data_IF_696051333465
#
_entry.id   IF_696051333465
#
_cell.length_a   1.000
_cell.length_b   1.000
_cell.length_c   1.000
_cell.angle_alpha   90.00
_cell.angle_beta   90.00
_cell.angle_gamma   90.00
#
_symmetry.space_group_name_H-M   'P 1'
#
loop_
_entity.id
_entity.type
_entity.pdbx_description
1 polymer ?
#
# COMPACT_ATOMS: atom_id res chain seq x y z
N UNK A 1 25.56 -2.20 -17.21
CA UNK A 1 24.73 -1.60 -16.71
C UNK A 1 24.07 -2.22 -15.07
N UNK A 2 24.01 -1.23 -14.75
CA UNK A 2 23.66 -1.24 -13.11
C UNK A 2 22.29 -1.30 -12.78
N UNK A 3 21.90 -2.69 -12.40
CA UNK A 3 20.65 -3.35 -11.65
C UNK A 3 20.20 -1.68 -10.86
N UNK A 4 18.96 -0.83 -11.52
CA UNK A 4 18.48 0.00 -11.14
C UNK A 4 17.59 -0.72 -9.58
N UNK A 5 17.94 -0.29 -8.49
CA UNK A 5 17.62 -1.34 -7.61
C UNK A 5 16.17 -0.45 -7.14
N UNK A 6 14.48 -0.32 -6.60
CA UNK A 6 13.89 0.13 -6.30
C UNK A 6 13.64 0.09 -5.10
N UNK A 7 13.05 1.20 -4.26
CA UNK A 7 12.27 1.51 -2.99
C UNK A 7 10.78 1.57 -2.94
N UNK A 8 9.94 0.91 -2.75
CA UNK A 8 8.21 0.84 -2.49
C UNK A 8 8.09 0.96 -0.54
N UNK A 9 7.42 2.33 -0.82
CA UNK A 9 6.48 2.04 0.50
C UNK A 9 5.64 1.41 0.98
N UNK A 10 4.99 0.79 1.85
CA UNK A 10 4.14 0.65 2.08
C UNK A 10 2.71 1.16 1.74
N UNK A 11 1.17 0.87 0.93
CA UNK A 11 0.57 1.66 0.59
C UNK A 11 -0.37 2.49 1.98
N UNK A 12 -0.17 1.54 3.35
CA UNK A 12 -0.93 2.23 4.33
C UNK A 12 -0.01 3.10 4.99
N UNK A 13 1.02 4.09 4.59
CA UNK A 13 1.80 4.97 4.59
C UNK A 13 1.46 5.83 4.03
N UNK A 14 1.48 5.91 3.09
CA UNK A 14 1.14 6.53 1.61
C UNK A 14 -0.39 7.27 1.70
N UNK A 15 -1.63 6.38 2.08
CA UNK A 15 -2.76 6.42 2.15
C UNK A 15 -3.04 7.50 3.71
N UNK A 16 -2.67 6.93 4.21
CA UNK A 16 -2.65 7.46 6.11
C UNK A 16 -2.33 8.61 6.12
N UNK A 17 -1.24 9.37 5.27
CA UNK A 17 -0.63 10.65 5.15
C UNK A 17 -1.53 11.50 4.35
N UNK A 18 -2.06 10.75 3.20
CA UNK A 18 -2.77 11.16 2.23
C UNK A 18 -4.42 11.95 2.55
N UNK A 19 -4.78 10.93 3.62
CA UNK A 19 -6.33 11.15 4.26
C UNK A 19 -6.15 11.68 5.23
N UNK A 20 -4.99 11.97 6.17
CA UNK A 20 -4.87 13.12 7.11
C UNK A 20 -4.87 14.76 6.37
N UNK A 21 -3.81 14.61 5.40
CA UNK A 21 -3.62 15.75 4.99
C UNK A 21 -4.87 16.87 4.17
N UNK A 22 -5.81 15.89 3.85
CA UNK A 22 -7.06 16.26 3.12
C UNK A 22 -7.83 16.71 4.14
N UNK A 23 -7.98 15.44 5.61
CA UNK A 23 -9.05 16.19 6.63
C UNK A 23 -8.20 17.52 7.20
N UNK A 24 -7.38 17.66 6.97
CA UNK A 24 -6.60 19.10 7.70
C UNK A 24 -7.33 20.16 6.62
N UNK A 25 -6.67 19.73 5.10
CA UNK A 25 -7.14 21.26 4.53
C UNK A 25 -8.98 21.03 4.63
N UNK A 26 -9.74 20.24 4.48
CA UNK A 26 -11.26 20.32 5.07
C UNK A 26 -11.91 21.16 6.50
N UNK A 27 -11.02 20.91 6.84
CA UNK A 27 -10.85 21.33 8.41
C UNK A 27 -10.95 22.95 8.50
N UNK A 28 -9.64 23.24 7.65
CA UNK A 28 -9.16 24.80 7.49
C UNK A 28 -10.34 25.03 7.16
N UNK A 29 -10.97 24.65 6.00
CA UNK A 29 -12.34 25.51 5.34
C UNK A 29 -13.23 25.96 6.30
N UNK A 30 -13.52 24.48 6.84
CA UNK A 30 -14.79 25.15 8.25
C UNK A 30 -14.53 25.73 8.95
N UNK A 31 -12.94 25.96 9.38
CA UNK A 31 -12.99 26.97 10.28
C UNK A 31 -13.28 28.82 9.93
N UNK A 32 -12.70 28.65 8.36
CA UNK A 32 -12.92 30.16 7.59
C UNK A 32 -14.07 30.27 7.80
N UNK A 33 -15.34 29.47 6.95
CA UNK A 33 -16.24 29.36 6.94
C UNK A 33 -17.15 30.05 8.71
N UNK A 34 -16.74 29.12 9.49
CA UNK A 34 -17.54 29.59 10.86
C UNK A 34 -16.98 31.15 11.11
N UNK A 35 -15.77 31.19 11.30
CA UNK A 35 -15.07 32.75 11.42
C UNK A 35 -16.05 33.72 10.25
N UNK A 36 -16.20 33.78 9.24
CA UNK A 36 -16.87 34.94 7.92
C UNK A 36 -18.38 35.00 8.54
N UNK A 37 -19.32 34.11 8.65
CA UNK A 37 -20.58 34.65 8.41
C UNK A 37 -21.58 33.17 9.78
N UNK A 38 -21.84 33.77 10.33
CA UNK A 38 -22.89 32.60 11.38
C UNK A 38 -23.86 31.84 9.88
N UNK A 39 -24.34 32.89 9.67
CA UNK A 39 -25.49 32.51 7.89
C UNK A 39 -25.00 31.01 7.19
N UNK A 40 -23.30 30.99 7.45
CA UNK A 40 -22.69 29.83 6.69
C UNK A 40 -23.04 28.31 7.54
N UNK A 41 -23.11 28.36 8.62
CA UNK A 41 -23.41 27.20 9.51
C UNK A 41 -23.32 25.73 8.84
N UNK A 42 -24.10 25.94 7.85
CA UNK A 42 -24.69 24.56 6.93
C UNK A 42 -23.96 24.14 6.30
N UNK A 43 -23.15 25.42 5.51
CA UNK A 43 -21.75 24.83 4.93
C UNK A 43 -20.37 24.57 5.84
N UNK A 44 -20.14 24.82 7.08
CA UNK A 44 -19.73 24.82 8.37
C UNK A 44 -19.14 23.42 8.69
N UNK A 45 -20.49 22.84 8.79
CA UNK A 45 -20.93 21.61 8.97
C UNK A 45 -20.42 20.66 7.36
N UNK A 46 -21.03 21.07 6.45
CA UNK A 46 -20.87 19.54 5.15
C UNK A 46 -19.10 19.78 5.12
N UNK A 47 -18.18 20.89 5.53
CA UNK A 47 -17.11 21.02 5.59
C UNK A 47 -16.19 19.89 6.67
N UNK A 48 -16.91 20.05 7.80
CA UNK A 48 -16.48 19.76 8.95
C UNK A 48 -16.03 17.94 9.36
N UNK A 49 -17.86 17.12 8.96
CA UNK A 49 -17.82 16.35 9.19
C UNK A 49 -16.83 15.57 8.14
N UNK A 50 -16.52 15.36 7.00
CA UNK A 50 -15.77 14.76 6.33
C UNK A 50 -14.12 15.30 6.45
N UNK A 51 -14.23 16.12 7.43
CA UNK A 51 -12.47 16.96 7.57
C UNK A 51 -12.30 15.48 8.97
N UNK A 52 -13.44 15.29 9.63
CA UNK A 52 -13.38 14.57 11.05
C UNK A 52 -12.97 12.87 10.37
N UNK A 53 -13.92 13.08 9.79
CA UNK A 53 -13.81 11.24 8.84
C UNK A 53 -12.60 11.01 8.30
N UNK A 54 -12.24 11.95 7.45
CA UNK A 54 -10.93 11.97 7.01
C UNK A 54 -9.79 11.72 7.87
N UNK A 55 -9.82 12.36 8.98
CA UNK A 55 -8.57 12.53 9.36
C UNK A 55 -8.63 11.23 10.23
N UNK A 56 -10.11 11.03 10.73
CA UNK A 56 -10.07 9.47 11.71
C UNK A 56 -9.65 8.56 10.99
N UNK A 57 -10.41 7.86 9.53
CA UNK A 57 -9.60 7.31 8.86
C UNK A 57 -8.03 7.24 8.22
N UNK A 58 -7.33 8.36 8.51
CA UNK A 58 -5.81 8.33 8.35
C UNK A 58 -5.20 7.91 9.21
N UNK A 59 -5.80 8.11 10.75
CA UNK A 59 -5.17 7.92 12.09
C UNK A 59 -5.21 6.40 12.27
N UNK A 60 -6.20 5.82 11.62
CA UNK A 60 -6.48 4.36 11.98
C UNK A 60 -5.21 3.59 10.98
N UNK A 61 -5.07 4.25 9.63
CA UNK A 61 -4.04 3.97 8.92
C UNK A 61 -2.61 3.99 9.33
N UNK A 62 -2.44 5.23 9.95
CA UNK A 62 -0.91 5.60 10.17
C UNK A 62 -0.58 4.79 11.64
N UNK A 63 -1.80 4.29 12.61
CA UNK A 63 -1.76 2.91 13.58
C UNK A 63 -1.76 1.87 13.09
N UNK A 64 -1.92 1.54 12.45
CA UNK A 64 -1.96 0.58 11.04
C UNK A 64 -0.43 0.44 11.32
N UNK A 65 0.16 1.58 10.29
CA UNK A 65 1.67 1.82 9.52
C UNK A 65 2.38 1.34 11.27
N UNK A 66 1.67 2.29 12.40
CA UNK A 66 2.81 2.55 13.02
C UNK A 66 3.29 1.10 14.05
N UNK A 67 2.15 0.09 13.73
CA UNK A 67 2.52 -0.90 14.38
C UNK A 67 3.62 -2.14 14.00
N UNK A 68 3.97 -2.35 12.87
CA UNK A 68 4.88 -2.61 12.06
C UNK A 68 6.31 -1.89 11.88
N UNK A 69 6.08 -0.34 11.60
CA UNK A 69 6.89 0.73 11.68
C UNK A 69 7.44 0.53 10.10
N UNK A 70 8.55 1.19 9.62
CA UNK A 70 8.67 1.21 8.18
C UNK A 70 9.18 0.07 8.04
N UNK A 71 8.38 -0.56 6.91
CA UNK A 71 8.80 -1.47 5.80
C UNK A 71 9.20 -1.65 4.67
N UNK A 72 9.89 -0.99 3.94
CA UNK A 72 10.23 -0.94 2.63
C UNK A 72 10.49 -2.22 1.79
N UNK A 73 9.57 -2.41 0.81
CA UNK A 73 10.15 -3.25 -0.03
C UNK A 73 10.93 -2.98 -1.34
N UNK A 74 12.06 -3.47 -0.83
CA UNK A 74 13.49 -3.59 -2.06
C UNK A 74 13.28 -4.47 -3.30
N UNK A 75 13.27 -3.99 -4.36
CA UNK A 75 13.25 -4.68 -5.67
C UNK A 75 14.64 -4.83 -6.76
N UNK A 76 15.39 -5.90 -6.63
CA UNK A 76 16.23 -6.09 -7.47
C UNK A 76 16.34 -5.64 -8.78
N UNK A 77 15.35 -4.99 -9.27
CA UNK A 77 15.04 -4.68 -10.50
C UNK A 77 13.87 -3.18 -10.63
N UNK A 78 14.37 -2.16 -11.91
CA UNK A 78 13.05 -1.21 -11.73
C UNK A 78 11.60 -1.66 -11.89
N UNK A 79 11.70 -2.81 -12.16
CA UNK A 79 10.07 -3.39 -12.65
C UNK A 79 10.18 -4.87 -12.55
N UNK A 80 9.52 -5.41 -12.19
CA UNK A 80 8.95 -6.81 -12.25
C UNK A 80 8.62 -7.41 -13.86
N UNK A 81 9.86 -8.21 -14.80
CA UNK A 81 9.45 -8.34 -16.03
C UNK A 81 8.99 -9.74 -16.05
N UNK A 82 7.81 -10.24 -17.27
CA UNK A 82 7.21 -11.41 -16.88
C UNK A 82 7.84 -12.33 -17.26
N UNK A 83 7.58 -13.58 -16.97
CA UNK A 83 7.90 -14.99 -17.15
C UNK A 83 9.48 -14.99 -16.42
N UNK A 84 10.02 -13.90 -15.85
CA UNK A 84 11.16 -13.83 -15.37
C UNK A 84 11.23 -13.71 -14.00
N UNK A 85 12.51 -14.37 -12.96
CA UNK A 85 12.64 -14.28 -11.44
C UNK A 85 12.54 -12.81 -11.28
N UNK A 86 11.98 -12.05 -10.50
CA UNK A 86 12.63 -10.78 -9.89
C UNK A 86 12.60 -11.12 -8.22
N UNK A 87 13.80 -10.84 -8.24
CA UNK A 87 14.38 -11.13 -6.22
C UNK A 87 13.86 -10.02 -5.36
N UNK A 88 12.97 -10.15 -4.30
CA UNK A 88 12.37 -9.00 -3.75
C UNK A 88 12.83 -9.52 -2.31
N UNK A 89 12.49 -7.91 -1.74
CA UNK A 89 13.21 -8.26 -0.04
C UNK A 89 12.54 -7.07 0.35
N UNK A 90 11.66 -7.32 1.92
CA UNK A 90 11.39 -6.47 2.49
C UNK A 90 12.03 -6.52 4.11
N UNK A 91 12.33 -4.98 4.23
CA UNK A 91 13.49 -4.92 5.44
C UNK A 91 12.52 -4.28 6.57
N UNK A 92 12.38 -5.48 7.80
CA UNK A 92 11.78 -4.53 9.22
C UNK A 92 12.75 -4.28 10.51
N UNK A 93 12.34 -3.18 10.83
CA UNK A 93 12.97 -2.73 11.80
C UNK A 93 12.69 -3.45 13.20
N UNK A 94 12.55 -4.65 12.95
CA UNK A 94 12.37 -5.42 14.57
C UNK A 94 13.41 -6.51 14.74
N UNK A 95 13.67 -6.85 15.90
CA UNK A 95 14.68 -8.23 16.07
C UNK A 95 13.77 -9.56 15.92
N UNK A 96 14.40 -10.52 15.24
CA UNK A 96 13.94 -11.79 15.14
C UNK A 96 11.53 -11.35 15.19
N UNK A 97 12.12 -11.18 13.65
CA UNK A 97 10.45 -11.10 13.30
C UNK A 97 10.08 -12.52 12.90
N UNK A 98 9.81 -13.71 13.07
CA UNK A 98 9.51 -14.48 12.55
C UNK A 98 7.55 -14.90 12.50
N UNK A 99 6.71 -14.52 11.91
CA UNK A 99 5.80 -14.06 12.44
C UNK A 99 4.98 -14.05 10.85
N UNK A 100 5.99 -14.00 9.18
CA UNK A 100 5.61 -13.94 7.97
C UNK A 100 5.38 -14.98 7.61
N UNK A 101 4.48 -16.16 7.34
CA UNK A 101 4.61 -17.64 6.83
C UNK A 101 4.53 -17.58 5.10
N UNK A 102 3.44 -16.48 4.77
CA UNK A 102 3.53 -16.40 3.47
C UNK A 102 3.77 -15.16 2.58
N UNK A 103 4.06 -15.08 1.50
CA UNK A 103 3.96 -13.64 0.82
C UNK A 103 3.06 -14.04 -0.35
N UNK A 104 1.18 -13.12 -0.11
CA UNK A 104 0.49 -13.27 -1.36
C UNK A 104 1.05 -12.12 -2.53
N UNK A 105 0.78 -12.77 -4.18
CA UNK A 105 0.73 -11.79 -5.00
C UNK A 105 -0.32 -11.81 -5.39
N UNK A 106 -0.78 -10.60 -5.63
CA UNK A 106 -2.13 -10.65 -6.52
C UNK A 106 -2.01 -9.52 -7.20
N UNK A 107 -2.56 -9.87 -8.63
CA UNK A 107 -3.60 -8.65 -9.78
C UNK A 107 -4.47 -8.40 -9.72
N UNK A 108 -5.06 -7.22 -9.27
CA UNK A 108 -6.74 -6.79 -9.41
C UNK A 108 -6.77 -6.30 -11.07
N UNK A 109 -7.95 -6.21 -11.68
CA UNK A 109 -8.39 -5.59 -12.48
C UNK A 109 -9.42 -4.59 -11.68
N UNK A 110 -9.30 -2.69 -12.40
CA UNK A 110 -10.43 -2.20 -12.15
C UNK A 110 -10.57 -1.20 -13.21
N UNK A 111 -11.88 -1.71 -13.32
CA UNK A 111 -12.99 -1.46 -14.61
C UNK A 111 -13.63 0.31 -13.83
N UNK A 112 -13.34 0.75 -14.92
CA UNK A 112 -13.92 2.05 -14.72
C UNK A 112 -15.80 2.31 -14.54
N UNK A 113 -16.16 1.25 -14.96
CA UNK A 113 -17.78 1.27 -15.14
C UNK A 113 -18.25 0.08 -14.22
N UNK A 114 -17.54 0.00 -13.22
CA UNK A 114 -17.76 -1.28 -11.99
C UNK A 114 -16.79 -1.22 -10.76
N UNK A 115 -18.14 -1.27 -9.81
CA UNK A 115 -17.67 -0.71 -8.35
C UNK A 115 -16.87 -1.47 -7.57
N UNK A 116 -16.88 -3.21 -8.46
CA UNK A 116 -15.74 -4.26 -7.83
C UNK A 116 -14.29 -4.09 -8.48
N UNK A 117 -14.08 -4.39 -8.08
CA UNK A 117 -12.26 -4.67 -8.23
C UNK A 117 -12.22 -6.35 -8.16
N UNK A 118 -11.80 -6.80 -9.67
CA UNK A 118 -11.96 -8.22 -9.86
C UNK A 118 -10.55 -8.71 -9.97
N UNK A 119 -10.34 -9.89 -8.79
CA UNK A 119 -9.03 -10.69 -8.84
C UNK A 119 -8.96 -11.26 -10.11
N UNK A 120 -7.65 -11.19 -10.75
CA UNK A 120 -7.44 -12.07 -12.17
C UNK A 120 -6.38 -12.79 -11.82
N UNK A 121 -5.55 -12.91 -10.76
CA UNK A 121 -4.78 -13.27 -10.57
C UNK A 121 -4.33 -13.61 -8.83
N UNK A 122 -3.53 -14.76 -8.50
CA UNK A 122 -3.42 -14.58 -7.08
C UNK A 122 -2.39 -15.95 -7.02
N UNK A 123 -1.27 -15.69 -6.33
CA UNK A 123 -0.18 -16.53 -5.83
C UNK A 123 0.35 -16.47 -4.34
N UNK A 124 0.78 -17.40 -4.30
CA UNK A 124 1.27 -17.24 -2.82
C UNK A 124 2.91 -17.84 -2.90
N UNK A 125 3.80 -17.34 -2.20
CA UNK A 125 5.16 -17.56 -1.70
C UNK A 125 5.96 -17.57 -0.52
N UNK A 126 6.69 -18.90 -0.44
CA UNK A 126 6.94 -18.96 0.82
C UNK A 126 8.18 -17.97 1.10
N UNK A 127 8.59 -17.22 1.86
CA UNK A 127 9.62 -16.47 2.30
C UNK A 127 10.56 -17.32 2.77
N UNK A 128 12.06 -16.40 2.94
CA UNK A 128 13.40 -17.04 3.31
C UNK A 128 13.19 -15.77 4.40
N UNK A 129 13.56 -16.27 5.38
CA UNK A 129 13.67 -15.18 6.78
C UNK A 129 15.32 -15.07 7.44
N UNK A 130 15.73 -13.95 7.55
CA UNK A 130 17.12 -14.09 7.96
C UNK A 130 17.14 -12.63 9.11
N UNK A 131 18.00 -13.21 9.84
CA UNK A 131 18.11 -11.84 10.88
C UNK A 131 19.19 -11.23 11.24
N UNK A 132 19.08 -9.62 10.93
CA UNK A 132 20.22 -9.16 11.05
C UNK A 132 20.81 -8.04 12.18
N UNK A 133 21.66 -8.10 12.97
CA UNK A 133 21.51 -7.31 14.34
C UNK A 133 19.84 -6.95 14.85
N UNK A 134 19.78 -5.84 14.09
CA UNK A 134 18.02 -5.38 14.45
C UNK A 134 17.18 -5.23 13.98
N UNK A 135 17.61 -5.91 12.47
CA UNK A 135 16.61 -6.48 11.36
C UNK A 135 16.27 -7.44 11.19
N UNK A 136 15.06 -7.60 10.61
CA UNK A 136 14.63 -9.14 10.01
C UNK A 136 13.99 -8.69 8.57
N UNK A 137 14.91 -9.18 7.53
CA UNK A 137 14.80 -9.56 6.41
C UNK A 137 14.02 -10.43 5.76
N UNK A 138 12.88 -10.13 5.08
CA UNK A 138 12.14 -11.13 4.30
C UNK A 138 12.18 -11.11 2.76
N UNK A 139 13.24 -12.33 2.37
CA UNK A 139 13.10 -12.77 1.02
C UNK A 139 12.50 -13.88 0.32
N UNK A 140 12.28 -13.21 -1.05
CA UNK A 140 10.93 -13.66 -1.60
C UNK A 140 11.30 -13.88 -3.09
N UNK A 141 11.02 -14.46 -4.26
CA UNK A 141 11.06 -14.33 -5.41
C UNK A 141 9.69 -13.86 -6.41
N UNK A 142 9.50 -13.24 -6.86
CA UNK A 142 8.67 -12.54 -7.94
C UNK A 142 8.40 -13.31 -8.76
N UNK A 143 7.60 -14.29 -9.51
CA UNK A 143 7.53 -14.92 -10.78
C UNK A 143 5.99 -14.18 -11.10
N UNK A 144 5.69 -13.33 -12.52
CA UNK A 144 4.89 -13.26 -13.00
C UNK A 144 4.53 -13.72 -14.11
N UNK A 145 3.46 -15.01 -14.70
CA UNK A 145 2.88 -15.55 -15.85
C UNK A 145 2.65 -14.43 -17.09
N UNK A 146 3.35 -14.94 -18.18
CA UNK A 146 3.74 -14.22 -19.29
C UNK A 146 2.42 -13.94 -19.87
N UNK A 147 1.08 -14.67 -19.41
CA UNK A 147 -0.27 -14.25 -20.27
C UNK A 147 -1.25 -13.07 -19.61
N UNK A 148 -0.34 -12.77 -18.60
CA UNK A 148 -1.01 -11.59 -17.60
C UNK A 148 -0.90 -10.29 -17.95
N UNK A 149 -1.71 -9.45 -17.69
CA UNK A 149 -1.25 -7.99 -18.54
C UNK A 149 -0.31 -7.19 -17.51
N UNK A 150 -0.06 -6.07 -18.28
CA UNK A 150 0.69 -4.96 -17.75
C UNK A 150 0.28 -4.29 -16.34
N UNK A 151 1.18 -3.57 -15.83
CA UNK A 151 0.77 -2.67 -14.60
C UNK A 151 0.50 -1.56 -15.43
N UNK A 152 -0.69 -0.90 -15.30
CA UNK A 152 -1.18 0.25 -15.68
C UNK A 152 -2.18 1.55 -14.88
N UNK A 153 -1.41 2.51 -14.81
CA UNK A 153 -1.92 3.83 -14.49
C UNK A 153 -2.53 4.65 -15.15
N UNK A 154 -3.52 5.44 -14.99
CA UNK A 154 -4.52 6.46 -16.00
C UNK A 154 -5.74 6.65 -16.14
N UNK A 155 -6.65 6.50 -17.37
CA UNK A 155 -8.32 6.89 -17.03
C UNK A 155 -8.42 5.94 -17.78
N UNK A 156 -7.55 4.75 -18.53
CA UNK A 156 -8.44 3.64 -18.79
C UNK A 156 -9.41 3.15 -18.60
N UNK A 157 -10.04 2.68 -19.25
CA UNK A 157 -11.63 1.39 -18.50
C UNK A 157 -10.78 0.19 -18.07
N UNK A 158 -9.55 -0.27 -18.40
CA UNK A 158 -9.55 -1.51 -17.76
C UNK A 158 -7.95 -0.75 -16.96
N UNK A 159 -7.63 -1.75 -15.76
CA UNK A 159 -6.39 -1.14 -15.08
C UNK A 159 -6.31 -1.94 -14.30
N UNK A 160 -4.70 -2.78 -14.38
CA UNK A 160 -4.44 -3.75 -13.94
C UNK A 160 -3.60 -3.24 -12.74
N UNK A 161 -3.63 -3.92 -11.50
CA UNK A 161 -2.57 -3.21 -10.13
C UNK A 161 -2.48 -4.43 -9.52
N UNK A 162 -1.02 -4.62 -9.76
CA UNK A 162 0.48 -5.70 -8.62
C UNK A 162 0.26 -5.33 -7.28
N UNK A 163 -0.11 -6.22 -6.76
CA UNK A 163 0.23 -6.05 -5.39
C UNK A 163 1.08 -7.16 -4.40
N UNK A 164 2.26 -6.83 -3.70
CA UNK A 164 2.67 -7.65 -2.62
C UNK A 164 2.30 -7.60 -1.22
N UNK A 165 1.38 -8.39 -0.59
CA UNK A 165 0.97 -8.15 0.64
C UNK A 165 1.90 -9.77 1.47
N UNK A 166 1.34 -9.17 2.99
CA UNK A 166 1.84 -10.36 4.10
C UNK A 166 0.83 -10.30 5.16
N UNK A 167 0.48 -11.34 6.28
CA UNK A 167 -0.20 -10.79 6.89
C UNK A 167 0.20 -11.35 8.24
N UNK A 168 0.04 -10.96 9.25
CA UNK A 168 0.63 -11.55 10.70
C UNK A 168 -0.39 -11.27 11.08
N UNK A 169 -0.28 -11.66 13.01
CA UNK A 169 -1.11 -11.54 14.00
C UNK A 169 -0.08 -10.76 14.94
N UNK A 170 -0.55 -9.48 15.45
CA UNK A 170 -0.14 -8.97 16.35
C UNK A 170 -0.68 -8.52 17.72
N UNK A 171 0.00 -8.81 18.50
CA UNK A 171 -1.76 -8.62 19.96
C UNK A 171 -3.25 -9.06 19.86
N UNK A 172 -3.37 -10.18 19.19
CA UNK A 172 -4.60 -10.64 18.43
C UNK A 172 -5.24 -10.05 17.37
N UNK A 173 -4.82 -8.85 16.66
CA UNK A 173 -5.26 -8.00 16.26
C UNK A 173 -4.26 -8.72 14.23
N UNK A 174 -4.93 -8.86 13.61
CA UNK A 174 -4.60 -9.05 12.30
C UNK A 174 -3.73 -7.76 11.33
N UNK A 175 -2.48 -7.99 10.72
CA UNK A 175 -1.77 -6.81 10.32
C UNK A 175 -1.64 -7.33 8.79
N UNK A 176 -2.37 -6.74 7.98
CA UNK A 176 -1.75 -7.27 6.92
C UNK A 176 -1.14 -5.74 5.74
N UNK A 177 0.31 -5.91 5.46
CA UNK A 177 1.05 -5.16 5.01
C UNK A 177 0.66 -5.25 3.17
N UNK A 178 0.62 -4.35 2.44
CA UNK A 178 0.75 -4.25 0.76
C UNK A 178 1.42 -3.40 0.56
N UNK A 179 2.12 -3.77 -0.71
CA UNK A 179 3.27 -2.98 -1.70
C UNK A 179 2.96 -2.96 -3.23
N UNK A 180 2.31 -1.89 -4.13
CA UNK A 180 2.36 -1.87 -5.11
C UNK A 180 3.19 -2.04 -6.41
N UNK A 181 3.46 -3.86 -7.15
CA UNK A 181 4.68 -3.56 -7.78
C UNK A 181 4.54 -3.22 -8.91
N UNK A 182 5.26 -2.68 -9.76
CA UNK A 182 5.40 -1.78 -11.24
C UNK A 182 5.51 -3.39 -11.73
N UNK A 183 4.72 -3.64 -13.23
CA UNK A 183 5.04 -5.03 -14.04
C UNK A 183 5.16 -4.53 -15.51
N UNK A 184 5.84 -4.76 -15.95
CA UNK A 184 5.67 -4.60 -17.49
C UNK A 184 6.62 -5.64 -18.65
N UNK A 185 5.85 -5.80 -19.61
CA UNK A 185 6.92 -6.47 -20.37
C UNK A 185 7.90 -5.93 -21.26
N UNK A 186 9.09 -6.88 -21.48
CA UNK A 186 10.48 -6.39 -21.93
C UNK A 186 9.88 -5.22 -23.30
#
# INVERSE_FOLDING_TARGET
MGASKRIILSQERILGKLLKSMGIGFGVMATILFVSDFKLIGFFVFFLIPALGLYFMGAYQDRKYKMLGRTPLELNASYCKKNQLTKAKIKINRNNFNKVQEIKLRCTQHSGDSQANRIIWENTVEPTIHFEKDLTLIEFDINIPQRLPESSSGFFSRQYSYEVSFKFTESMEFVERTWKIPVKTI
#
